data_IF_924580075964
#
_entry.id   IF_924580075964
#
_cell.length_a   1.000
_cell.length_b   1.000
_cell.length_c   1.000
_cell.angle_alpha   90.00
_cell.angle_beta   90.00
_cell.angle_gamma   90.00
#
_symmetry.space_group_name_H-M   'P 1'
#
loop_
_entity.id
_entity.type
_entity.pdbx_description
1 polymer ?
#
# COMPACT_ATOMS: atom_id res chain seq x y z
N UNK A 1 3.03 -1.32 1.66
CA UNK A 1 4.44 -2.29 2.83
C UNK A 1 5.56 -1.70 2.13
N UNK A 2 6.13 -1.71 3.28
CA UNK A 2 7.84 -1.05 3.13
C UNK A 2 8.55 -1.88 2.27
N UNK A 3 9.37 -1.64 1.34
CA UNK A 3 10.38 -1.98 0.37
C UNK A 3 11.30 -1.31 0.25
N UNK A 4 12.52 -2.14 -0.97
CA UNK A 4 13.12 -1.42 -1.13
C UNK A 4 12.97 0.04 -2.37
N UNK A 5 12.08 0.02 -2.65
CA UNK A 5 11.56 1.01 -3.57
C UNK A 5 11.10 2.58 -2.65
N UNK A 6 10.25 2.38 -1.38
CA UNK A 6 9.83 3.19 -1.06
C UNK A 6 10.99 4.02 -0.16
N UNK A 7 11.75 5.20 -0.94
CA UNK A 7 12.35 6.08 -0.31
C UNK A 7 12.59 5.89 1.17
N UNK A 8 11.46 6.25 1.62
CA UNK A 8 12.01 6.41 3.54
C UNK A 8 11.11 5.36 4.07
N UNK A 9 11.31 3.72 3.48
CA UNK A 9 11.01 2.34 4.27
C UNK A 9 11.99 1.82 5.41
N UNK A 10 12.57 3.35 6.05
CA UNK A 10 13.69 2.18 7.18
C UNK A 10 12.67 1.70 8.61
N UNK A 11 12.23 0.87 8.66
CA UNK A 11 11.45 0.28 10.10
C UNK A 11 12.11 -0.30 11.25
N UNK A 12 13.94 -1.00 11.27
CA UNK A 12 14.53 -1.55 12.17
C UNK A 12 16.23 -1.65 12.02
N UNK A 13 16.21 -2.28 12.83
CA UNK A 13 17.44 -2.68 12.98
C UNK A 13 18.12 -4.29 13.07
N UNK A 14 18.96 -4.69 12.08
CA UNK A 14 18.80 -6.08 12.70
C UNK A 14 19.65 -6.47 14.05
N UNK A 15 20.63 -5.63 14.48
CA UNK A 15 20.95 -6.44 15.58
C UNK A 15 20.67 -5.62 17.02
N UNK A 16 19.87 -4.79 16.98
CA UNK A 16 18.68 -4.40 18.35
C UNK A 16 16.99 -4.51 18.24
N UNK A 17 16.76 -5.00 17.09
CA UNK A 17 15.47 -5.16 16.85
C UNK A 17 15.11 -6.77 16.83
N UNK A 18 14.41 -7.05 17.40
CA UNK A 18 14.12 -8.76 17.30
C UNK A 18 12.54 -8.66 15.84
N UNK A 19 13.43 -9.61 15.05
CA UNK A 19 12.28 -9.80 13.65
C UNK A 19 11.11 -9.64 13.73
N UNK A 20 10.49 -10.62 14.46
CA UNK A 20 9.42 -10.81 15.14
C UNK A 20 8.19 -9.66 15.35
N UNK A 21 9.17 -8.78 15.89
CA UNK A 21 8.37 -7.47 16.98
C UNK A 21 7.95 -6.48 15.63
N UNK A 22 9.86 -6.33 14.77
CA UNK A 22 9.77 -5.42 13.95
C UNK A 22 8.33 -5.98 12.83
N UNK A 23 8.21 -7.31 12.26
CA UNK A 23 6.88 -7.43 11.88
C UNK A 23 5.59 -7.47 12.01
N UNK A 24 5.11 -7.25 13.34
CA UNK A 24 4.16 -7.21 13.87
C UNK A 24 3.32 -5.72 14.18
N UNK A 25 4.66 -5.15 14.82
CA UNK A 25 4.32 -4.21 15.11
C UNK A 25 4.97 -2.58 14.12
N UNK A 26 6.32 -2.51 13.97
CA UNK A 26 6.87 -1.40 13.18
C UNK A 26 6.11 -1.11 11.69
N UNK A 27 5.77 -2.68 11.09
CA UNK A 27 5.35 -3.06 9.65
C UNK A 27 4.01 -2.42 9.34
N UNK A 28 3.01 -2.48 10.36
CA UNK A 28 1.69 -2.02 10.41
C UNK A 28 1.50 -1.11 9.79
N UNK A 29 2.01 0.59 10.06
CA UNK A 29 1.79 1.53 9.42
C UNK A 29 2.06 1.61 7.87
N UNK A 30 2.68 0.60 7.55
CA UNK A 30 2.50 0.18 5.80
C UNK A 30 1.18 -0.82 5.92
N UNK A 31 0.36 -1.61 6.35
CA UNK A 31 -0.47 -2.45 5.90
C UNK A 31 -1.52 -2.03 6.46
N UNK A 32 -1.75 0.14 6.77
CA UNK A 32 -3.29 0.06 6.82
C UNK A 32 -3.97 0.34 5.62
N UNK A 33 -4.53 -0.86 5.05
CA UNK A 33 -5.19 -1.01 3.25
C UNK A 33 -6.16 -0.48 3.44
N UNK A 34 -7.36 0.18 4.57
CA UNK A 34 -8.17 1.18 4.38
C UNK A 34 -8.33 2.74 4.09
N UNK A 35 -7.00 2.63 4.33
CA UNK A 35 -6.35 4.42 3.71
C UNK A 35 -5.97 4.58 1.77
N UNK A 36 -5.81 3.35 1.37
CA UNK A 36 -5.77 3.15 -0.03
C UNK A 36 -7.12 3.79 -0.26
N UNK A 37 -6.81 5.07 -1.16
CA UNK A 37 -7.85 6.01 -2.11
C UNK A 37 -8.66 5.24 -2.54
N UNK A 38 -7.69 4.58 -3.69
CA UNK A 38 -8.59 3.66 -4.58
C UNK A 38 -8.86 1.89 -4.28
N UNK A 39 -8.01 1.80 -3.35
CA UNK A 39 -7.82 0.23 -3.73
C UNK A 39 -8.50 -0.02 -2.64
N UNK A 40 -8.93 0.55 -1.31
CA UNK A 40 -9.88 0.18 -0.57
C UNK A 40 -11.36 -0.46 -0.36
N UNK A 41 -11.63 0.54 -1.87
CA UNK A 41 -13.36 -0.28 -2.51
C UNK A 41 -12.90 -1.05 -3.45
N UNK A 42 -11.81 -2.05 -3.80
CA UNK A 42 -11.17 -2.31 -5.02
C UNK A 42 -11.76 -4.18 -4.01
N UNK A 43 -12.15 -5.22 -5.17
CA UNK A 43 -12.71 -5.99 -5.14
C UNK A 43 -11.37 -6.89 -4.70
N UNK A 44 -10.58 -6.44 -5.13
CA UNK A 44 -8.97 -7.09 -5.14
C UNK A 44 -8.18 -6.61 -3.85
N UNK A 45 -8.33 -6.05 -2.85
CA UNK A 45 -7.98 -4.85 -1.63
C UNK A 45 -7.29 -6.44 -0.75
N UNK A 46 -7.27 -7.50 -1.31
CA UNK A 46 -6.81 -8.45 -0.30
C UNK A 46 -5.72 -9.16 -1.18
N UNK A 47 -5.42 -8.58 -2.30
CA UNK A 47 -3.80 -8.98 -2.85
C UNK A 47 -2.96 -8.02 -3.67
N UNK A 48 -3.85 -7.07 -4.02
CA UNK A 48 -2.88 -6.12 -5.49
C UNK A 48 -2.82 -4.69 -4.76
N UNK A 49 -3.45 -4.12 -4.08
CA UNK A 49 -3.43 -2.95 -3.56
C UNK A 49 -2.70 -1.76 -4.36
N UNK A 50 -2.42 -1.98 -5.80
CA UNK A 50 -1.08 -1.33 -6.32
C UNK A 50 0.20 -1.09 -5.76
N UNK A 51 1.13 -0.31 -6.33
CA UNK A 51 2.37 -0.07 -5.77
C UNK A 51 2.54 1.45 -5.22
N UNK A 52 2.91 1.03 -4.14
CA UNK A 52 2.82 2.63 -2.92
C UNK A 52 4.23 3.65 -3.42
N UNK A 53 5.00 2.77 -3.89
CA UNK A 53 6.72 3.46 -3.89
C UNK A 53 5.86 4.26 -5.68
N UNK A 54 4.99 3.36 -6.59
CA UNK A 54 5.10 4.21 -7.61
C UNK A 54 3.92 5.21 -7.49
N UNK A 55 2.61 5.64 -6.48
CA UNK A 55 2.15 6.40 -6.53
C UNK A 55 2.98 7.38 -5.93
N UNK A 56 3.41 7.17 -4.77
CA UNK A 56 4.03 8.32 -4.27
C UNK A 56 5.12 8.47 -4.89
N UNK A 57 5.84 8.31 -6.13
CA UNK A 57 7.00 8.11 -7.30
C UNK A 57 6.37 10.03 -7.79
N UNK A 58 4.84 9.49 -8.13
CA UNK A 58 4.51 9.91 -9.65
C UNK A 58 3.63 11.53 -8.54
N UNK A 59 2.80 10.90 -7.82
CA UNK A 59 1.66 11.94 -7.04
C UNK A 59 2.28 12.34 -5.97
N UNK A 60 2.98 12.06 -5.33
CA UNK A 60 3.78 12.36 -3.62
C UNK A 60 2.60 11.73 -2.78
N UNK A 61 1.84 10.75 -2.91
CA UNK A 61 0.69 10.31 -2.19
C UNK A 61 1.36 8.37 -2.00
N UNK A 62 2.06 7.84 -0.83
CA UNK A 62 1.61 6.45 -0.31
C UNK A 62 0.42 5.67 -0.67
N UNK A 63 -0.29 6.40 -0.46
CA UNK A 63 -2.15 5.88 -0.04
C UNK A 63 -2.68 5.90 -1.52
N UNK A 64 -2.01 6.90 -2.62
CA UNK A 64 -2.40 7.69 -3.39
C UNK A 64 -2.91 6.39 -4.57
N UNK A 65 -3.60 5.87 -5.83
CA UNK A 65 -3.60 5.14 -6.73
C UNK A 65 -2.57 5.12 -7.59
N UNK A 66 -2.04 3.64 -7.62
CA UNK A 66 -1.02 3.36 -8.35
C UNK A 66 -1.52 3.78 -10.05
N UNK A 67 -0.19 4.96 -10.99
CA UNK A 67 -1.00 5.02 -12.24
C UNK A 67 -0.90 3.59 -12.90
N UNK A 68 -0.23 2.90 -12.38
CA UNK A 68 -0.19 1.41 -13.78
C UNK A 68 -1.73 0.56 -13.59
N UNK A 69 -2.15 0.68 -12.40
CA UNK A 69 -3.44 0.38 -11.98
C UNK A 69 -4.51 0.08 -13.44
N UNK A 70 -5.34 -0.67 -14.04
CA UNK A 70 -5.95 -0.99 -15.01
C UNK A 70 -7.35 -0.82 -14.42
N UNK A 71 -7.82 -1.23 -13.53
CA UNK A 71 -8.95 -1.45 -12.86
C UNK A 71 -9.96 -0.04 -12.55
N UNK A 72 -10.89 0.17 -13.00
CA UNK A 72 -11.33 1.43 -12.91
C UNK A 72 -12.75 1.20 -12.10
N UNK A 73 -13.18 -0.06 -11.60
CA UNK A 73 -14.53 -0.54 -11.24
C UNK A 73 -14.75 -1.55 -10.33
N UNK A 74 -15.15 -1.61 -9.26
CA UNK A 74 -15.57 -3.27 -8.95
C UNK A 74 -16.52 -3.82 -9.10
N UNK A 75 -15.80 -5.13 -9.35
CA UNK A 75 -17.29 -6.01 -10.52
C UNK A 75 -17.87 -6.71 -9.19
N UNK A 76 -17.83 -6.90 -7.81
CA UNK A 76 -18.59 -6.83 -7.27
C UNK A 76 -19.63 -6.11 -6.92
N UNK A 77 -19.64 -4.80 -6.46
CA UNK A 77 -20.30 -3.79 -6.07
C UNK A 77 -20.98 -3.29 -6.90
N UNK A 78 -20.45 -3.20 -8.48
CA UNK A 78 -20.73 -1.83 -9.62
C UNK A 78 -20.31 -0.38 -9.25
N UNK A 79 -19.31 -0.59 -7.84
CA UNK A 79 -18.65 0.76 -7.94
C UNK A 79 -17.56 1.73 -8.27
N UNK A 80 -17.28 2.91 -9.04
CA UNK A 80 -16.27 3.36 -9.90
C UNK A 80 -15.38 3.45 -8.77
N UNK A 81 -14.36 2.57 -9.47
CA UNK A 81 -13.04 3.18 -8.89
C UNK A 81 -12.52 4.53 -9.27
N UNK A 82 -12.50 5.52 -8.70
CA UNK A 82 -11.78 6.59 -9.29
C UNK A 82 -10.34 6.84 -8.38
N UNK A 83 -9.46 7.35 -9.29
CA UNK A 83 -8.13 7.94 -9.02
C UNK A 83 -8.01 8.82 -8.10
#
# INVERSE_FOLDING_TARGET
>A
MACRRVTDSRIANIFEDRLADVWVCQMEKYREYDRFIKCSKCELKAWCRGCPAVANGTNGDFYGADPQCWKIKNERTGERLSC
#
